data_IF_722546511582
#
_entry.id   IF_722546511582
#
_cell.length_a   1.000
_cell.length_b   1.000
_cell.length_c   1.000
_cell.angle_alpha   90.00
_cell.angle_beta   90.00
_cell.angle_gamma   90.00
#
_symmetry.space_group_name_H-M   'P 1'
#
loop_
_entity.id
_entity.type
_entity.pdbx_description
1 polymer ?
#
# COMPACT_ATOMS: atom_id res chain seq x y z
N UNK A 1 -9.68 22.95 -10.68
CA UNK A 1 -9.87 23.28 -9.71
C UNK A 1 -9.56 22.70 -8.45
N UNK A 2 -8.41 22.73 -7.29
CA UNK A 2 -7.61 22.44 -7.42
C UNK A 2 -7.63 20.94 -6.68
N UNK A 3 -6.56 20.26 -7.32
CA UNK A 3 -6.32 18.20 -6.69
C UNK A 3 -5.68 18.25 -5.51
N UNK A 4 -6.42 18.45 -4.57
CA UNK A 4 -5.28 19.11 -3.35
C UNK A 4 -5.71 18.01 -2.10
N UNK A 5 -6.25 16.82 -2.68
CA UNK A 5 -6.71 15.19 -1.18
C UNK A 5 -5.32 14.41 -1.18
N UNK A 6 -4.44 14.23 -2.46
CA UNK A 6 -3.87 13.55 -2.56
C UNK A 6 -2.54 13.95 -0.94
N UNK A 7 -2.88 12.64 -0.16
CA UNK A 7 -2.64 12.89 1.04
C UNK A 7 -0.54 12.28 0.85
N UNK A 8 0.57 13.19 1.53
CA UNK A 8 1.58 13.18 1.57
C UNK A 8 2.23 11.75 1.16
N UNK A 9 1.20 10.41 1.96
CA UNK A 9 1.34 9.24 2.21
C UNK A 9 1.16 8.56 0.53
N UNK A 10 0.06 9.09 -0.10
CA UNK A 10 -0.65 8.70 -1.15
C UNK A 10 0.94 9.25 -1.98
N UNK A 11 1.59 10.60 -2.29
CA UNK A 11 2.65 10.57 -2.82
C UNK A 11 4.09 9.87 -3.00
N UNK A 12 4.32 9.32 -1.60
CA UNK A 12 5.28 9.15 -1.18
C UNK A 12 5.14 7.63 -1.67
N UNK A 13 4.24 7.14 -1.57
CA UNK A 13 3.78 5.18 -2.15
C UNK A 13 3.70 5.62 -3.32
N UNK A 14 2.82 6.71 -4.04
CA UNK A 14 3.56 7.03 -5.26
C UNK A 14 5.19 6.81 -6.11
N UNK A 15 5.58 7.74 -5.88
CA UNK A 15 7.19 7.77 -5.86
C UNK A 15 7.75 6.43 -5.70
N UNK A 16 7.42 6.15 -4.45
CA UNK A 16 8.67 4.49 -3.83
C UNK A 16 7.63 3.52 -5.50
N UNK A 17 6.78 3.24 -5.60
CA UNK A 17 6.39 2.80 -6.69
C UNK A 17 6.57 2.81 -8.18
N UNK A 18 6.47 4.07 -8.44
CA UNK A 18 7.37 4.33 -9.96
C UNK A 18 8.59 3.94 -9.95
N UNK A 19 9.64 4.51 -9.30
CA UNK A 19 10.83 3.95 -8.54
C UNK A 19 11.63 2.83 -8.95
N UNK A 20 10.43 2.57 -8.41
CA UNK A 20 10.56 0.32 -8.08
C UNK A 20 10.19 -0.42 -9.19
N UNK A 21 9.39 0.25 -10.18
CA UNK A 21 8.65 -0.34 -11.31
C UNK A 21 9.31 0.11 -12.50
N UNK A 22 9.47 1.19 -12.73
CA UNK A 22 9.89 2.04 -13.80
C UNK A 22 10.87 1.52 -15.17
N UNK A 23 11.67 0.30 -14.89
CA UNK A 23 12.88 -0.25 -15.46
C UNK A 23 12.06 -1.78 -15.56
N UNK A 24 10.64 -2.03 -15.00
CA UNK A 24 10.38 -3.73 -15.37
C UNK A 24 9.00 -3.39 -16.16
N UNK A 25 9.30 -4.90 -17.15
CA UNK A 25 8.51 -4.74 -18.56
C UNK A 25 7.24 -5.76 -17.47
N UNK A 26 5.75 -5.64 -18.29
CA UNK A 26 4.50 -5.56 -17.43
C UNK A 26 4.53 -6.95 -16.37
N UNK A 27 5.47 -7.82 -16.94
CA UNK A 27 5.10 -8.95 -16.64
C UNK A 27 5.99 -9.00 -15.12
N UNK A 28 7.03 -8.50 -14.48
CA UNK A 28 7.46 -8.13 -13.70
C UNK A 28 7.23 -7.13 -12.95
N UNK A 29 6.09 -6.33 -13.47
CA UNK A 29 5.30 -4.92 -12.57
C UNK A 29 4.44 -5.99 -12.05
N UNK A 30 3.57 -7.01 -12.78
CA UNK A 30 2.63 -8.08 -12.46
C UNK A 30 2.96 -8.77 -11.06
N UNK A 31 4.02 -9.56 -11.23
CA UNK A 31 5.04 -10.12 -10.24
C UNK A 31 5.08 -9.10 -8.76
N UNK A 32 5.83 -7.62 -9.03
CA UNK A 32 5.90 -6.85 -7.99
C UNK A 32 4.60 -6.74 -7.25
N UNK A 33 3.54 -6.58 -7.92
CA UNK A 33 2.75 -6.19 -7.48
C UNK A 33 1.65 -6.89 -6.72
N UNK A 34 1.79 -8.31 -7.31
CA UNK A 34 1.27 -9.40 -6.31
C UNK A 34 2.16 -9.68 -5.55
N UNK A 35 3.63 -9.80 -5.28
CA UNK A 35 4.31 -10.26 -3.98
C UNK A 35 4.22 -8.62 -2.85
N UNK A 36 4.57 -7.20 -3.44
CA UNK A 36 3.81 -6.36 -2.33
C UNK A 36 2.17 -6.68 -1.62
N UNK A 37 1.51 -7.17 -2.62
CA UNK A 37 -0.47 -7.73 -2.37
C UNK A 37 -0.04 -9.15 -1.13
N UNK A 38 0.86 -9.66 -1.30
CA UNK A 38 1.26 -10.68 -0.36
C UNK A 38 2.02 -10.44 1.28
N UNK A 39 2.38 -9.36 0.89
CA UNK A 39 3.57 -8.85 1.77
C UNK A 39 2.46 -8.40 2.67
N UNK A 40 1.62 -7.16 2.29
CA UNK A 40 0.51 -6.77 2.72
C UNK A 40 -0.53 -7.62 3.67
N UNK A 41 -0.71 -8.67 3.14
CA UNK A 41 -1.54 -9.65 3.52
C UNK A 41 -1.03 -10.37 4.81
N UNK A 42 0.21 -10.28 4.73
CA UNK A 42 1.54 -10.99 5.76
C UNK A 42 0.86 -9.98 7.11
N UNK A 43 1.50 -8.73 6.52
CA UNK A 43 1.16 -8.08 8.07
C UNK A 43 -0.09 -7.73 8.34
N UNK A 44 -1.09 -7.62 8.14
CA UNK A 44 -2.40 -8.46 8.59
C UNK A 44 -2.79 -9.48 9.95
N UNK A 45 -1.60 -10.01 9.94
CA UNK A 45 -1.29 -11.16 10.88
C UNK A 45 0.25 -10.74 11.79
N UNK A 46 0.03 -9.64 12.28
CA UNK A 46 1.22 -9.13 12.62
C UNK A 46 1.21 -9.79 14.07
N UNK A 47 0.14 -10.07 14.54
CA UNK A 47 0.08 -10.47 16.19
C UNK A 47 0.67 -11.87 15.82
N UNK A 48 0.88 -12.76 14.72
CA UNK A 48 1.47 -14.19 15.12
C UNK A 48 3.20 -13.16 14.35
N UNK A 49 3.61 -12.66 13.24
CA UNK A 49 4.66 -11.96 12.72
C UNK A 49 5.62 -11.54 13.99
N UNK A 50 4.90 -10.64 14.79
CA UNK A 50 5.69 -9.62 15.64
C UNK A 50 5.51 -10.18 17.47
N UNK A 51 5.47 -11.95 17.67
CA UNK A 51 4.94 -12.07 19.36
C UNK A 51 5.96 -11.08 20.24
N UNK A 52 5.34 -10.51 21.05
CA UNK A 52 5.70 -9.59 21.98
C UNK A 52 5.76 -8.51 21.68
N UNK A 53 5.65 -8.04 20.39
CA UNK A 53 4.79 -6.43 19.90
C UNK A 53 4.18 -5.58 21.05
N UNK A 54 4.33 -4.50 21.27
CA UNK A 54 3.09 -3.68 21.90
C UNK A 54 1.52 -3.77 21.30
N UNK A 55 0.56 -3.68 22.24
CA UNK A 55 -0.79 -3.51 21.33
C UNK A 55 -0.75 -2.49 20.20
N UNK A 56 -0.24 -1.06 20.63
CA UNK A 56 -0.07 0.07 19.68
C UNK A 56 0.75 -0.66 17.94
N UNK A 57 1.21 -1.29 18.16
CA UNK A 57 1.98 -1.62 17.45
C UNK A 57 0.78 -2.39 15.98
N UNK A 58 0.20 -3.35 16.40
CA UNK A 58 -0.40 -4.01 15.89
C UNK A 58 -1.92 -3.42 15.38
N UNK A 59 -1.97 -2.21 16.26
CA UNK A 59 -3.31 -0.83 16.02
C UNK A 59 -2.67 -0.21 14.70
N UNK A 60 -1.57 0.06 14.94
CA UNK A 60 -1.19 1.05 13.81
C UNK A 60 -0.92 0.58 12.65
N UNK A 61 -0.58 -0.56 12.92
CA UNK A 61 -0.17 -1.58 11.78
C UNK A 61 -1.36 -1.75 10.77
N UNK A 62 -2.73 -2.11 11.62
CA UNK A 62 -3.76 -2.24 10.71
C UNK A 62 -4.37 -1.15 10.56
N UNK A 63 -4.24 -0.02 11.07
CA UNK A 63 -4.49 1.50 10.62
C UNK A 63 -4.19 1.91 9.27
N UNK A 64 -3.04 1.84 8.98
CA UNK A 64 -1.83 2.19 8.16
C UNK A 64 -2.53 1.07 7.00
N UNK A 65 -2.89 -0.03 6.70
CA UNK A 65 -3.34 -1.56 6.54
C UNK A 65 -4.68 -0.69 5.61
N UNK A 66 -5.70 -0.09 6.68
CA UNK A 66 -7.03 0.17 5.85
C UNK A 66 -7.10 1.85 5.39
N UNK A 67 -5.55 2.32 5.51
CA UNK A 67 -5.55 3.83 4.91
C UNK A 67 -5.29 3.23 3.50
N UNK A 68 -4.04 2.20 2.97
CA UNK A 68 -3.62 1.48 1.92
C UNK A 68 -5.34 0.96 0.87
N UNK A 69 -5.64 0.59 1.53
CA UNK A 69 -6.92 -0.36 0.94
C UNK A 69 -8.16 1.28 0.79
N UNK A 70 -8.24 2.34 1.30
CA UNK A 70 -8.68 3.17 1.09
C UNK A 70 -7.95 4.20 -0.04
N UNK A 71 -6.80 4.21 -0.16
CA UNK A 71 -6.17 5.00 -1.12
C UNK A 71 -6.70 3.99 -2.59
N UNK A 72 -6.16 2.73 -2.46
CA UNK A 72 -6.77 1.96 -3.57
C UNK A 72 -7.64 1.84 -3.97
N UNK A 73 -8.93 1.93 -2.74
CA UNK A 73 -9.88 1.95 -4.00
C UNK A 73 -10.54 3.26 -4.43
N UNK A 74 -9.97 4.29 -4.02
CA UNK A 74 -10.27 5.53 -4.45
C UNK A 74 -9.59 5.71 -5.82
N UNK A 75 -8.49 4.98 -5.58
CA UNK A 75 -7.35 5.61 -7.28
C UNK A 75 -8.24 4.43 -8.23
N UNK A 76 -8.57 3.48 -8.07
CA UNK A 76 -9.38 2.30 -8.91
C UNK A 76 -10.75 3.05 -9.33
N UNK A 77 -11.21 3.79 -8.42
CA UNK A 77 -12.71 4.71 -8.95
C UNK A 77 -12.71 5.89 -10.10
N UNK A 78 -11.00 6.49 -9.87
CA UNK A 78 -10.54 7.93 -10.78
C UNK A 78 -9.97 7.06 -12.10
N UNK A 79 -9.83 5.73 -12.01
CA UNK A 79 -9.63 5.42 -13.54
C UNK A 79 -10.64 5.14 -14.60
N UNK A 80 -11.92 4.76 -13.80
CA UNK A 80 -13.09 4.62 -14.79
C UNK A 80 -13.71 5.70 -15.34
N UNK A 81 -13.06 7.03 -14.94
CA UNK A 81 -13.27 8.10 -15.97
C UNK A 81 -13.05 8.09 -17.41
#
# INVERSE_FOLDING_TARGET
>A
MTDSDQTVLDALVRELLLERTQDLDAPRVAAFVDGWGSALRLLERSDLLLPGAPPAIHTAIRELLEQLRDARDRALEDDDL
#
